data_IF_457263770982
#
_entry.id   IF_457263770982
#
_cell.length_a   1.000
_cell.length_b   1.000
_cell.length_c   1.000
_cell.angle_alpha   90.00
_cell.angle_beta   90.00
_cell.angle_gamma   90.00
#
_symmetry.space_group_name_H-M   'P 1'
#
loop_
_entity.id
_entity.type
_entity.pdbx_description
1 polymer ?
#
# COMPACT_ATOMS: atom_id res chain seq x y z
N UNK A 1 17.63 4.44 18.50
CA UNK A 1 16.64 3.04 18.07
C UNK A 1 16.50 2.82 17.22
N UNK A 2 15.89 3.51 16.24
CA UNK A 2 15.87 2.87 14.91
C UNK A 2 16.97 2.19 13.80
N UNK A 3 17.92 2.22 14.26
CA UNK A 3 19.36 1.75 14.07
C UNK A 3 19.98 0.56 14.34
N UNK A 4 19.39 0.49 15.86
CA UNK A 4 19.67 -0.84 16.64
C UNK A 4 18.18 -1.48 16.16
N UNK A 5 16.91 -1.28 15.62
CA UNK A 5 15.87 -1.96 15.75
C UNK A 5 15.12 -1.97 14.14
N UNK A 6 15.83 -2.11 13.31
CA UNK A 6 15.79 -1.90 11.95
C UNK A 6 14.96 -2.63 11.26
N UNK A 7 14.89 -4.10 11.37
CA UNK A 7 13.64 -4.32 10.87
C UNK A 7 12.48 -4.50 11.57
N UNK A 8 12.27 -3.97 12.83
CA UNK A 8 11.19 -4.44 14.12
C UNK A 8 10.44 -3.00 14.21
N UNK A 9 10.97 -2.18 13.70
CA UNK A 9 10.98 -0.21 14.29
C UNK A 9 11.17 0.70 13.37
N UNK A 10 10.01 0.78 12.86
CA UNK A 10 9.43 1.92 11.66
C UNK A 10 9.42 3.09 11.74
N UNK A 11 10.00 4.27 11.93
CA UNK A 11 9.43 5.87 12.34
C UNK A 11 9.25 6.62 10.88
N UNK A 12 7.92 7.29 11.44
CA UNK A 12 8.04 8.23 10.15
C UNK A 12 7.84 9.55 10.94
N UNK A 13 8.79 10.57 10.90
CA UNK A 13 9.42 12.49 11.77
C UNK A 13 8.06 12.83 10.96
N UNK A 14 6.68 13.84 11.58
CA UNK A 14 6.38 14.45 11.40
C UNK A 14 6.52 16.20 11.59
N UNK A 15 6.70 17.12 10.72
CA UNK A 15 6.94 18.42 11.24
C UNK A 15 5.80 19.24 11.41
N UNK A 16 5.35 19.66 12.13
CA UNK A 16 5.31 20.76 12.25
C UNK A 16 5.72 22.15 11.56
N UNK A 17 4.90 23.46 10.78
CA UNK A 17 5.46 24.05 10.25
C UNK A 17 5.89 25.74 11.11
N UNK A 18 5.48 25.31 12.25
CA UNK A 18 5.99 25.97 13.51
C UNK A 18 7.19 25.97 14.21
N UNK A 19 7.56 24.27 14.02
CA UNK A 19 8.59 23.76 14.76
C UNK A 19 9.60 23.49 13.60
N UNK A 20 9.85 24.25 12.31
CA UNK A 20 10.63 23.01 11.36
C UNK A 20 12.11 23.89 11.45
N UNK A 21 13.15 23.13 11.32
CA UNK A 21 14.37 23.70 10.84
C UNK A 21 14.01 25.03 10.37
N UNK A 22 14.99 26.32 10.14
CA UNK A 22 14.47 27.54 9.34
C UNK A 22 15.18 27.07 7.84
N UNK A 23 14.45 27.35 6.95
CA UNK A 23 14.77 27.00 5.67
C UNK A 23 15.06 25.41 5.10
N UNK A 24 14.73 24.80 6.02
CA UNK A 24 14.09 23.54 5.60
C UNK A 24 12.80 22.91 4.63
N UNK A 25 12.67 21.94 4.31
CA UNK A 25 11.25 21.85 3.29
C UNK A 25 10.73 20.28 4.32
N UNK A 26 10.75 20.47 5.34
CA UNK A 26 10.49 19.46 6.18
C UNK A 26 9.25 18.71 6.34
N UNK A 27 8.32 20.48 6.47
CA UNK A 27 6.94 20.24 7.04
C UNK A 27 5.86 20.29 5.86
N UNK A 28 4.90 19.20 5.65
CA UNK A 28 4.19 19.12 4.67
C UNK A 28 2.71 19.25 5.09
N UNK A 29 1.73 19.70 4.11
CA UNK A 29 0.18 20.09 4.28
C UNK A 29 -0.95 19.23 5.38
N UNK A 30 -0.22 17.86 5.08
CA UNK A 30 -0.65 16.54 5.67
C UNK A 30 -0.48 16.74 6.79
N UNK A 31 0.89 17.19 7.35
CA UNK A 31 1.42 17.24 9.23
C UNK A 31 -0.33 17.46 9.90
N UNK A 32 -1.24 18.62 9.49
CA UNK A 32 -2.14 18.59 10.32
C UNK A 32 -2.78 17.88 10.29
N UNK A 33 -3.65 16.92 9.36
CA UNK A 33 -4.09 15.98 9.37
C UNK A 33 -3.91 14.60 10.42
N UNK A 34 -2.43 14.51 10.67
CA UNK A 34 -1.98 13.44 10.56
C UNK A 34 -2.06 13.28 12.51
N UNK A 35 -1.65 15.00 12.61
CA UNK A 35 -1.51 15.46 14.11
C UNK A 35 -2.83 15.37 14.97
N UNK A 36 -4.20 15.73 14.01
CA UNK A 36 -5.63 15.54 14.06
C UNK A 36 -5.93 14.46 14.82
N UNK A 37 -5.36 13.52 13.95
CA UNK A 37 -5.78 11.84 14.18
C UNK A 37 -5.72 11.16 15.68
N UNK A 38 -4.42 11.99 16.44
CA UNK A 38 -4.03 11.99 17.70
C UNK A 38 -4.40 12.76 18.47
N UNK A 39 -4.63 13.72 17.80
CA UNK A 39 -4.97 14.94 18.77
C UNK A 39 -3.57 15.63 19.74
N UNK A 40 -2.67 15.78 18.64
CA UNK A 40 -1.25 15.94 19.19
C UNK A 40 -1.49 17.60 19.71
N UNK A 41 -0.98 17.99 21.04
CA UNK A 41 -1.66 18.74 21.68
C UNK A 41 0.09 19.77 22.11
N UNK A 42 1.24 19.14 22.25
CA UNK A 42 2.42 19.32 22.64
C UNK A 42 3.50 19.17 21.41
N UNK A 43 4.72 19.28 21.13
CA UNK A 43 5.81 19.00 20.44
C UNK A 43 7.15 19.19 21.48
N UNK A 44 7.73 18.10 21.04
CA UNK A 44 7.57 16.87 20.82
C UNK A 44 6.69 15.53 21.21
N UNK A 45 6.25 15.22 20.28
CA UNK A 45 5.49 13.93 20.48
C UNK A 45 5.43 12.83 19.62
N UNK A 46 5.28 11.55 20.75
CA UNK A 46 5.48 10.09 19.76
C UNK A 46 4.50 9.46 19.41
N UNK A 47 3.94 8.42 18.86
CA UNK A 47 2.77 7.75 18.78
C UNK A 47 3.14 6.43 18.63
N UNK A 48 3.19 5.58 19.32
CA UNK A 48 3.66 3.77 19.28
C UNK A 48 2.49 3.11 18.73
N UNK A 49 2.45 2.73 17.57
CA UNK A 49 1.63 1.59 16.90
C UNK A 49 -0.12 2.37 16.79
N UNK A 50 -0.27 4.12 17.08
CA UNK A 50 -1.54 4.29 17.41
C UNK A 50 -2.20 4.31 18.23
N UNK A 51 -1.56 3.80 19.25
CA UNK A 51 -2.21 3.42 20.67
C UNK A 51 -1.50 4.33 21.93
N UNK A 52 -0.14 3.97 22.30
CA UNK A 52 0.46 4.88 22.88
C UNK A 52 1.35 5.92 23.01
N UNK A 53 0.97 7.04 23.41
CA UNK A 53 2.06 8.51 23.41
C UNK A 53 2.77 8.65 24.42
N UNK A 54 3.75 9.05 23.28
CA UNK A 54 4.54 10.53 25.11
C UNK A 54 4.32 11.55 24.31
N UNK A 55 4.71 12.63 25.42
CA UNK A 55 4.42 13.86 24.93
C UNK A 55 5.91 14.93 26.01
N UNK A 56 6.53 15.71 25.29
CA UNK A 56 7.62 16.50 25.69
C UNK A 56 8.99 15.73 25.21
N UNK A 57 10.10 16.16 25.17
CA UNK A 57 11.53 15.89 25.46
C UNK A 57 12.22 15.70 26.54
N UNK A 58 13.46 15.88 26.69
CA UNK A 58 14.39 15.91 27.14
C UNK A 58 15.23 17.48 27.03
N UNK A 59 15.94 18.38 27.99
CA UNK A 59 16.11 19.10 27.97
C UNK A 59 17.79 19.47 27.18
N UNK A 60 17.77 19.85 26.08
CA UNK A 60 18.62 20.31 25.39
C UNK A 60 18.79 18.92 24.16
N UNK A 61 17.64 18.66 23.87
CA UNK A 61 17.92 17.77 23.29
C UNK A 61 18.66 16.08 23.32
N UNK A 62 18.40 16.15 24.75
CA UNK A 62 19.19 14.72 25.42
C UNK A 62 18.12 13.69 24.90
N UNK A 63 18.24 13.42 24.11
CA UNK A 63 17.18 11.76 23.65
C UNK A 63 17.66 10.09 24.54
N UNK A 64 18.47 10.66 24.43
CA UNK A 64 19.30 8.97 25.64
C UNK A 64 18.96 9.09 26.52
N UNK A 65 18.87 10.23 27.45
CA UNK A 65 17.44 10.51 28.67
C UNK A 65 16.27 10.11 28.74
N UNK A 66 15.83 9.78 27.12
CA UNK A 66 14.33 9.09 27.40
C UNK A 66 14.38 7.63 26.82
N UNK A 67 15.89 7.22 26.38
CA UNK A 67 15.57 5.84 25.35
C UNK A 67 14.88 4.76 26.19
N UNK A 68 15.42 4.35 27.70
CA UNK A 68 14.69 3.32 28.74
C UNK A 68 12.78 3.64 28.46
N UNK A 69 12.46 4.82 28.47
CA UNK A 69 11.12 4.56 28.11
C UNK A 69 10.28 4.42 27.11
N UNK A 70 11.57 4.65 26.19
CA UNK A 70 11.13 4.12 24.23
C UNK A 70 10.72 2.70 24.59
N UNK A 71 12.54 2.15 25.00
CA UNK A 71 12.38 0.47 24.83
C UNK A 71 11.38 0.07 25.67
N UNK A 72 10.81 0.51 27.06
CA UNK A 72 9.89 -0.32 27.44
C UNK A 72 8.65 -0.25 26.80
N UNK A 73 8.29 0.69 26.20
CA UNK A 73 6.81 0.50 25.22
C UNK A 73 7.48 -0.03 23.49
N UNK A 74 8.82 -0.26 23.31
CA UNK A 74 8.69 -0.69 22.16
C UNK A 74 8.97 -2.70 22.48
N UNK A 75 9.48 -3.40 23.49
CA UNK A 75 9.61 -4.15 24.08
C UNK A 75 7.76 -4.80 24.45
N UNK A 76 7.03 -3.97 24.95
CA UNK A 76 5.71 -4.43 25.01
C UNK A 76 5.09 -4.73 23.57
N UNK A 77 5.37 -4.18 22.52
CA UNK A 77 4.63 -4.50 21.55
C UNK A 77 5.22 -5.53 20.08
N UNK A 78 6.85 -5.49 20.22
CA UNK A 78 7.60 -5.77 19.30
C UNK A 78 6.90 -7.10 18.81
N UNK A 79 6.12 -8.31 19.91
CA UNK A 79 6.02 -9.69 19.74
C UNK A 79 4.41 -9.44 19.29
N UNK A 80 4.08 -8.69 19.24
CA UNK A 80 1.97 -8.30 18.73
C UNK A 80 2.47 -8.68 17.50
N UNK A 81 1.62 -10.11 17.46
CA UNK A 81 1.57 -10.78 15.74
C UNK A 81 0.22 -9.91 15.10
N UNK A 82 0.47 -9.58 13.30
CA UNK A 82 -0.60 -9.48 12.75
C UNK A 82 -0.71 -10.31 11.76
N UNK A 83 -1.64 -10.48 11.23
CA UNK A 83 -2.09 -11.74 10.29
C UNK A 83 -1.76 -10.95 8.77
N UNK A 84 -1.26 -9.75 8.35
CA UNK A 84 -1.14 -8.89 7.10
C UNK A 84 0.55 -9.10 7.12
N UNK A 85 0.75 -9.27 5.64
CA UNK A 85 1.63 -9.15 5.34
C UNK A 85 1.83 -7.93 4.29
N UNK A 86 2.99 -6.99 4.32
CA UNK A 86 2.98 -6.06 2.92
C UNK A 86 4.19 -5.99 2.60
N UNK A 87 4.26 -5.92 0.91
CA UNK A 87 5.04 -6.60 0.07
C UNK A 87 5.09 -4.80 -0.69
N UNK A 88 6.47 -4.24 -0.65
CA UNK A 88 6.63 -2.94 -1.26
C UNK A 88 7.46 -2.81 -2.48
N UNK A 89 6.59 -2.70 -3.73
CA UNK A 89 7.87 -2.89 -5.15
C UNK A 89 7.55 -1.89 -5.85
N UNK A 90 8.19 -1.68 -7.12
CA UNK A 90 8.44 -0.34 -8.28
C UNK A 90 9.27 0.29 -8.62
N UNK A 91 9.30 1.42 -9.16
CA UNK A 91 10.58 1.26 -9.99
C UNK A 91 11.32 2.97 -9.65
N UNK A 92 12.56 3.10 -9.68
CA UNK A 92 13.10 4.31 -9.22
C UNK A 92 13.48 5.46 -10.54
N UNK A 93 13.16 6.55 -10.20
CA UNK A 93 13.33 7.27 -11.37
C UNK A 93 13.30 8.79 -11.37
N UNK A 94 13.24 9.72 -12.21
CA UNK A 94 12.74 11.15 -11.85
C UNK A 94 11.21 11.12 -11.36
N UNK A 95 10.58 10.12 -11.93
CA UNK A 95 9.27 9.86 -11.35
C UNK A 95 9.41 8.28 -10.63
N UNK A 96 9.06 7.94 -9.44
CA UNK A 96 9.32 6.81 -8.90
C UNK A 96 7.30 6.29 -8.81
N UNK A 97 7.88 4.84 -9.65
CA UNK A 97 6.34 4.09 -9.56
C UNK A 97 6.43 3.69 -8.12
N UNK A 98 5.04 2.75 -7.54
CA UNK A 98 5.46 1.86 -6.26
C UNK A 98 4.09 1.07 -6.96
N UNK A 99 3.88 -0.04 -6.09
CA UNK A 99 2.84 -1.04 -5.69
C UNK A 99 3.07 -1.93 -4.49
N UNK A 100 2.15 -1.07 -3.61
CA UNK A 100 2.17 -1.79 -2.13
C UNK A 100 1.17 -3.25 -2.38
N UNK A 101 1.58 -4.30 -1.76
CA UNK A 101 0.69 -5.62 -1.91
C UNK A 101 0.19 -5.89 -1.03
N UNK A 102 -0.79 -5.65 0.23
CA UNK A 102 -1.26 -6.26 1.03
C UNK A 102 -1.88 -7.78 1.28
N UNK A 103 -1.00 -8.85 1.75
CA UNK A 103 -1.88 -9.48 1.90
C UNK A 103 -2.14 -10.45 3.57
N UNK A 104 -2.98 -11.47 3.16
CA UNK A 104 -3.67 -11.87 4.63
C UNK A 104 -3.57 -13.15 4.83
N UNK A 105 -2.79 -13.58 6.33
CA UNK A 105 -2.87 -14.89 6.21
C UNK A 105 -3.42 -15.85 6.92
N UNK A 106 -4.64 -15.03 7.73
CA UNK A 106 -5.84 -15.32 8.73
C UNK A 106 -6.83 -14.34 8.56
N UNK A 107 -8.25 -15.02 8.53
CA UNK A 107 -9.42 -14.24 8.33
C UNK A 107 -9.36 -12.96 9.70
N UNK A 108 -9.41 -11.54 8.97
CA UNK A 108 -9.50 -10.66 9.88
C UNK A 108 -10.73 -9.43 9.29
N UNK A 109 -11.42 -8.57 10.21
CA UNK A 109 -11.89 -7.52 9.67
C UNK A 109 -11.46 -6.65 9.22
N UNK A 110 -11.81 -6.50 7.98
CA UNK A 110 -11.39 -5.20 7.04
C UNK A 110 -12.17 -3.60 7.50
N UNK A 111 -12.96 -3.96 8.56
CA UNK A 111 -13.80 -2.96 8.63
C UNK A 111 -12.54 -1.86 9.68
N UNK A 112 -12.99 -0.70 8.85
CA UNK A 112 -12.10 0.69 9.13
C UNK A 112 -10.84 0.68 9.00
N UNK A 113 -10.39 -0.87 8.33
CA UNK A 113 -9.07 -0.61 8.04
C UNK A 113 -8.52 -0.37 6.86
N UNK A 114 -7.37 0.73 6.64
CA UNK A 114 -6.70 1.65 5.60
C UNK A 114 -5.48 1.46 5.47
N UNK A 115 -4.41 1.27 3.97
CA UNK A 115 -3.67 1.22 4.42
C UNK A 115 -3.12 2.77 3.72
N UNK A 116 -2.06 2.79 4.10
CA UNK A 116 -1.32 4.43 4.38
C UNK A 116 -0.16 4.07 3.92
N UNK A 117 0.18 4.83 2.67
CA UNK A 117 2.12 5.09 1.99
C UNK A 117 2.66 6.13 2.54
N UNK A 118 3.66 6.39 3.04
CA UNK A 118 4.11 7.34 3.22
C UNK A 118 5.63 7.72 2.54
N UNK A 119 5.83 8.61 1.48
CA UNK A 119 7.06 8.77 1.26
C UNK A 119 8.04 9.62 2.45
N UNK A 120 9.03 8.98 2.81
CA UNK A 120 9.94 9.39 3.64
C UNK A 120 11.68 10.02 3.31
N UNK A 121 12.33 10.60 3.92
CA UNK A 121 13.58 10.91 3.53
C UNK A 121 14.36 11.18 5.12
N UNK A 122 15.35 9.91 4.77
CA UNK A 122 16.22 9.59 5.73
C UNK A 122 17.36 10.33 6.02
N UNK A 123 18.15 10.36 7.70
CA UNK A 123 19.70 10.89 7.18
C UNK A 123 19.46 12.33 6.71
N UNK A 124 18.71 13.61 6.95
CA UNK A 124 19.13 14.78 6.46
C UNK A 124 19.62 15.16 7.69
N UNK A 125 20.70 16.25 7.30
CA UNK A 125 21.53 16.56 7.96
C UNK A 125 20.76 18.06 7.63
N UNK A 126 20.83 18.35 9.56
CA UNK A 126 20.06 19.65 9.89
C UNK A 126 20.31 20.29 10.89
N UNK A 127 20.21 21.94 10.98
CA UNK A 127 20.25 22.03 12.91
C UNK A 127 19.24 22.67 13.47
N UNK A 128 19.31 22.17 14.61
CA UNK A 128 18.17 22.02 15.39
C UNK A 128 18.50 23.16 16.52
N UNK A 129 17.16 23.92 16.30
CA UNK A 129 17.64 25.14 17.13
C UNK A 129 16.98 25.11 18.96
N UNK A 130 16.45 24.12 18.81
CA UNK A 130 16.08 23.99 20.40
C UNK A 130 16.51 23.37 21.44
N UNK A 131 17.74 22.94 20.33
CA UNK A 131 18.96 21.35 21.13
C UNK A 131 20.36 22.17 20.73
N UNK A 132 20.78 23.40 20.21
CA UNK A 132 21.90 23.97 19.57
C UNK A 132 22.58 23.39 19.01
N UNK A 133 22.46 22.07 18.13
CA UNK A 133 23.65 20.92 17.75
C UNK A 133 23.28 20.92 15.47
N UNK A 134 23.58 20.20 15.42
CA UNK A 134 23.32 19.63 14.30
C UNK A 134 23.28 18.15 14.40
N UNK A 135 22.05 17.56 13.76
CA UNK A 135 21.65 16.07 13.89
C UNK A 135 21.29 15.66 12.85
N UNK A 136 21.41 14.52 12.45
CA UNK A 136 20.50 13.96 11.00
C UNK A 136 18.36 13.80 11.97
N UNK A 137 18.43 14.48 11.00
CA UNK A 137 16.23 14.01 11.02
C UNK A 137 16.47 12.86 10.23
N UNK A 138 15.34 11.72 10.49
CA UNK A 138 15.56 10.63 10.50
C UNK A 138 14.04 10.20 10.14
N UNK A 139 13.68 9.78 8.90
CA UNK A 139 12.25 9.22 8.16
C UNK A 139 11.34 10.14 7.90
N UNK A 140 12.00 11.39 7.46
CA UNK A 140 10.79 12.80 7.76
C UNK A 140 10.08 12.99 6.71
N UNK A 141 8.62 12.78 7.01
CA UNK A 141 7.51 13.19 6.16
C UNK A 141 7.81 13.82 4.95
N UNK A 142 7.64 13.60 4.07
CA UNK A 142 8.30 14.12 2.15
C UNK A 142 6.47 14.11 1.50
N UNK A 143 5.74 13.19 1.39
CA UNK A 143 4.75 12.72 1.29
C UNK A 143 3.93 11.73 1.98
N UNK A 144 2.60 12.47 1.75
CA UNK A 144 1.54 10.88 2.18
C UNK A 144 0.43 11.03 1.14
N UNK A 145 0.47 10.15 -0.20
CA UNK A 145 0.47 10.27 -0.90
C UNK A 145 -0.91 9.24 -1.34
N UNK A 146 -0.95 8.01 -0.59
CA UNK A 146 -1.99 7.35 -0.67
C UNK A 146 -2.76 7.01 0.69
N UNK A 147 -4.03 6.87 1.07
CA UNK A 147 -5.28 6.83 2.39
C UNK A 147 -6.07 5.68 1.70
N UNK A 148 -6.03 4.33 1.83
CA UNK A 148 -7.24 3.77 0.81
C UNK A 148 -7.75 3.02 1.96
N UNK A 149 -9.08 2.57 1.69
CA UNK A 149 -9.86 1.50 2.63
C UNK A 149 -9.27 0.09 1.85
N UNK A 150 -8.62 -0.96 3.13
CA UNK A 150 -8.83 -2.01 2.63
C UNK A 150 -9.84 -3.17 2.63
N UNK A 151 -10.03 -4.06 1.59
CA UNK A 151 -11.31 -4.93 1.38
C UNK A 151 -11.48 -5.96 1.94
N UNK A 152 -9.61 -6.11 2.08
CA UNK A 152 -9.67 -7.68 1.96
C UNK A 152 -10.34 -8.65 3.50
N UNK A 153 -10.28 -9.80 3.41
CA UNK A 153 -10.96 -10.08 5.07
C UNK A 153 -10.80 -11.54 5.65
N UNK A 154 -10.26 -12.62 4.60
CA UNK A 154 -10.17 -14.32 4.10
C UNK A 154 -8.82 -13.70 4.63
N UNK A 155 -8.44 -15.32 4.82
CA UNK A 155 -7.18 -15.70 4.73
C UNK A 155 -6.91 -16.15 2.93
N UNK A 156 -5.85 -15.76 2.79
CA UNK A 156 -5.45 -16.11 1.42
C UNK A 156 -5.42 -14.67 0.39
N UNK A 157 -6.59 -14.10 0.74
CA UNK A 157 -6.53 -12.94 -0.27
C UNK A 157 -5.86 -11.79 -0.20
N UNK A 158 -5.50 -11.33 -1.26
CA UNK A 158 -3.91 -9.99 -1.07
C UNK A 158 -5.40 -8.63 -2.17
N UNK A 159 -4.30 -7.68 -1.89
CA UNK A 159 -4.63 -6.13 -2.83
C UNK A 159 -3.74 -5.70 -2.83
N UNK A 160 -3.74 -4.92 -4.34
CA UNK A 160 -2.12 -4.40 -4.41
C UNK A 160 -3.28 -2.83 -4.76
N UNK A 161 -2.07 -1.72 -4.36
CA UNK A 161 -2.36 -0.48 -4.38
C UNK A 161 -1.14 0.43 -4.74
N UNK A 162 -1.40 0.82 -6.42
CA UNK A 162 -0.66 1.40 -6.92
C UNK A 162 -0.35 2.80 -6.76
N UNK A 163 0.72 3.55 -7.22
CA UNK A 163 1.07 5.05 -7.48
C UNK A 163 1.81 5.32 -7.83
N UNK A 164 2.14 6.73 -7.69
CA UNK A 164 3.56 7.55 -8.34
C UNK A 164 3.51 8.55 -7.96
N UNK A 165 4.83 9.17 -7.51
CA UNK A 165 4.85 10.23 -7.47
C UNK A 165 6.60 11.09 -7.28
N UNK A 166 6.60 12.39 -8.00
CA UNK A 166 8.03 13.05 -8.30
C UNK A 166 9.11 13.08 -6.79
N UNK A 167 10.26 13.53 -7.35
CA UNK A 167 11.12 13.23 -6.56
C UNK A 167 11.56 14.88 -6.12
N UNK A 168 11.05 15.06 -5.11
CA UNK A 168 11.84 16.41 -4.60
C UNK A 168 13.13 16.92 -5.68
N UNK A 169 13.68 18.47 -5.57
CA UNK A 169 14.49 18.68 -6.48
C UNK A 169 15.99 18.66 -5.51
N UNK A 170 15.38 18.72 -3.68
CA UNK A 170 16.37 18.51 -2.38
C UNK A 170 17.05 17.48 -2.50
N UNK A 171 15.95 16.44 -2.78
CA UNK A 171 16.08 14.80 -2.36
C UNK A 171 17.04 14.22 -2.65
N UNK A 172 17.48 13.43 -1.71
CA UNK A 172 18.07 12.13 -1.84
C UNK A 172 17.84 11.03 -2.19
N UNK A 173 18.08 10.23 -3.37
CA UNK A 173 17.60 9.00 -3.81
C UNK A 173 17.33 7.91 -3.03
N UNK A 174 18.62 8.27 -2.45
CA UNK A 174 19.38 6.85 -1.60
C UNK A 174 18.92 6.88 -0.10
N UNK A 175 18.37 8.25 0.35
CA UNK A 175 17.88 7.89 1.46
C UNK A 175 16.56 8.23 1.56
N UNK A 176 15.74 8.10 0.27
CA UNK A 176 14.36 7.81 -0.19
C UNK A 176 13.56 6.74 0.45
N UNK A 177 12.58 6.69 0.92
CA UNK A 177 11.82 5.38 1.59
C UNK A 177 10.75 5.05 1.37
N UNK A 178 10.10 4.59 0.78
CA UNK A 178 8.19 4.20 1.15
C UNK A 178 7.99 3.65 2.11
N UNK A 179 7.36 3.81 3.19
CA UNK A 179 6.58 3.15 3.99
C UNK A 179 4.97 3.27 3.95
N UNK A 180 4.66 1.48 4.25
CA UNK A 180 3.44 1.35 3.91
C UNK A 180 3.02 0.78 5.30
N UNK A 181 1.69 1.66 5.90
CA UNK A 181 1.11 0.69 7.38
C UNK A 181 -0.43 -0.16 6.54
N UNK A 182 -0.98 -0.77 7.31
CA UNK A 182 -2.30 -0.61 7.20
C UNK A 182 -2.86 -0.96 9.12
N UNK A 183 -3.87 0.22 9.07
CA UNK A 183 -4.17 0.99 10.68
C UNK A 183 -5.90 1.09 10.60
N UNK A 184 -6.12 0.37 11.17
CA UNK A 184 -7.40 0.73 11.97
C UNK A 184 -7.85 2.05 12.34
N UNK A 185 -9.13 2.74 11.45
CA UNK A 185 -9.62 4.21 11.68
C UNK A 185 -10.07 4.42 13.14
N UNK A 186 -10.90 3.03 13.34
CA UNK A 186 -11.48 3.59 14.49
C UNK A 186 -10.62 2.88 16.01
N UNK A 187 -10.00 2.64 15.97
CA UNK A 187 -9.12 2.14 16.82
C UNK A 187 -7.90 2.79 17.04
N UNK A 188 -7.50 3.44 15.74
CA UNK A 188 -6.45 4.26 15.45
C UNK A 188 -5.03 3.07 15.42
N UNK A 189 -5.48 1.66 15.81
CA UNK A 189 -4.13 0.78 16.18
C UNK A 189 -3.27 0.50 14.73
N UNK A 190 -2.51 0.38 14.65
CA UNK A 190 -1.30 0.33 13.43
C UNK A 190 -1.07 -1.56 13.67
N UNK A 191 -1.59 -2.18 12.17
CA UNK A 191 -1.53 -3.59 12.80
C UNK A 191 -0.52 -3.62 11.84
N UNK A 192 0.52 -3.15 10.82
CA UNK A 192 1.36 -4.15 9.96
C UNK A 192 1.92 -2.78 9.40
N UNK A 193 3.44 -2.57 9.57
CA UNK A 193 4.19 -1.93 8.64
C UNK A 193 5.46 -2.66 8.05
N UNK A 194 5.62 -1.89 6.70
CA UNK A 194 6.53 -2.32 6.05
C UNK A 194 7.44 -0.68 5.41
N UNK A 195 8.56 -1.46 5.29
CA UNK A 195 9.48 0.18 4.42
C UNK A 195 10.59 -0.78 3.72
N UNK A 196 10.74 0.14 2.35
CA UNK A 196 11.54 0.15 1.32
C UNK A 196 12.54 0.80 0.96
N UNK A 197 13.83 1.22 1.04
CA UNK A 197 14.35 2.21 -0.25
C UNK A 197 13.44 2.54 -1.69
N UNK A 198 13.93 3.24 -1.89
CA UNK A 198 13.24 3.38 -3.31
C UNK A 198 14.49 2.90 -4.77
N UNK A 199 15.40 3.07 -4.36
CA UNK A 199 16.76 2.03 -4.81
C UNK A 199 16.62 0.74 -4.49
N UNK A 200 15.88 -0.10 -3.49
CA UNK A 200 16.06 -1.54 -3.56
C UNK A 200 14.65 -1.55 -3.86
N UNK A 201 13.99 -1.24 -4.48
CA UNK A 201 12.39 -2.24 -5.11
C UNK A 201 12.84 -2.93 -6.35
N UNK A 202 12.16 -3.79 -6.45
CA UNK A 202 12.49 -4.76 -7.54
C UNK A 202 11.33 -4.12 -8.63
N UNK A 203 11.91 -3.80 -9.81
CA UNK A 203 10.45 -3.53 -10.74
C UNK A 203 10.31 -4.67 -11.63
N UNK A 204 10.76 -6.17 -11.53
CA UNK A 204 10.59 -7.45 -12.57
C UNK A 204 10.93 -8.05 -11.63
N UNK A 205 10.07 -8.53 -10.71
CA UNK A 205 9.98 -9.56 -9.85
C UNK A 205 10.37 -10.64 -9.77
N UNK A 206 9.53 -11.03 -11.49
CA UNK A 206 10.05 -12.78 -11.43
C UNK A 206 11.45 -12.95 -11.92
N UNK A 207 11.75 -12.09 -12.46
CA UNK A 207 13.52 -12.07 -13.18
C UNK A 207 12.81 -12.02 -14.52
N UNK A 208 12.32 -12.01 -15.36
CA UNK A 208 11.96 -12.66 -16.92
C UNK A 208 12.53 -11.52 -18.09
N UNK A 209 12.76 -10.41 -17.12
CA UNK A 209 12.87 -9.03 -18.16
C UNK A 209 12.05 -8.08 -18.40
N UNK A 210 11.21 -8.72 -18.19
CA UNK A 210 9.99 -7.61 -18.34
C UNK A 210 9.22 -6.78 -16.88
N UNK A 211 9.25 -5.55 -17.24
CA UNK A 211 8.93 -4.81 -15.74
C UNK A 211 7.40 -5.32 -15.50
N UNK A 212 7.28 -5.29 -14.12
CA UNK A 212 6.05 -5.66 -13.23
C UNK A 212 4.56 -4.86 -13.61
N UNK A 213 4.92 -3.59 -14.63
CA UNK A 213 3.66 -2.25 -14.88
C UNK A 213 3.59 -3.22 -17.15
N UNK A 214 4.32 -3.63 -17.46
CA UNK A 214 4.21 -4.10 -18.93
C UNK A 214 4.36 -5.64 -18.98
N UNK A 215 4.21 -6.21 -17.42
CA UNK A 215 4.52 -7.79 -17.80
C UNK A 215 3.23 -8.41 -17.49
N UNK A 216 2.38 -9.71 -18.03
CA UNK A 216 1.37 -9.78 -18.47
C UNK A 216 0.83 -11.13 -17.26
N UNK A 217 2.79 -11.33 -16.68
CA UNK A 217 2.30 -12.34 -15.76
C UNK A 217 3.07 -12.17 -14.01
N UNK A 218 3.17 -11.14 -13.70
CA UNK A 218 4.02 -10.79 -12.31
C UNK A 218 4.90 -11.07 -12.16
N UNK A 219 4.19 -12.46 -11.56
CA UNK A 219 5.08 -13.38 -10.41
C UNK A 219 5.41 -14.37 -11.39
N UNK A 220 5.43 -14.91 -12.30
CA UNK A 220 5.86 -16.13 -13.37
C UNK A 220 5.93 -15.59 -14.22
N UNK A 221 7.83 -16.43 -14.41
CA UNK A 221 8.64 -16.20 -15.41
C UNK A 221 8.39 -15.94 -17.07
N UNK A 222 8.14 -15.29 -17.91
CA UNK A 222 7.57 -15.33 -18.86
C UNK A 222 7.86 -14.53 -19.80
N UNK A 223 9.43 -14.67 -20.68
CA UNK A 223 10.11 -13.15 -21.40
C UNK A 223 9.02 -12.95 -22.88
N UNK A 224 8.59 -13.61 -22.71
CA UNK A 224 8.21 -13.64 -24.21
C UNK A 224 6.87 -13.06 -24.24
N UNK A 225 5.89 -13.06 -23.07
CA UNK A 225 4.82 -12.42 -23.18
C UNK A 225 3.96 -12.94 -24.09
N UNK A 226 3.60 -14.21 -24.17
CA UNK A 226 2.70 -15.23 -25.03
C UNK A 226 1.56 -14.32 -24.76
N UNK A 227 0.48 -14.06 -25.24
CA UNK A 227 -0.76 -13.89 -24.69
C UNK A 227 -1.81 -14.59 -25.91
N UNK A 228 -2.50 -16.05 -26.14
CA UNK A 228 -2.85 -16.63 -27.39
C UNK A 228 -4.33 -15.89 -27.46
N UNK A 229 -4.85 -15.64 -26.45
CA UNK A 229 -6.58 -14.81 -26.83
C UNK A 229 -6.98 -13.61 -26.84
N UNK A 230 -5.31 -12.65 -26.30
CA UNK A 230 -5.27 -11.77 -26.20
C UNK A 230 -6.26 -10.46 -25.49
N UNK A 231 -6.17 -11.43 -23.57
CA UNK A 231 -6.88 -10.80 -22.58
C UNK A 231 -5.97 -10.21 -21.77
N UNK A 232 -4.39 -9.91 -21.79
CA UNK A 232 -3.66 -9.20 -21.36
C UNK A 232 -3.20 -10.13 -19.71
N UNK A 233 -3.44 -11.37 -19.96
CA UNK A 233 -3.15 -11.99 -18.47
C UNK A 233 -2.46 -13.21 -19.98
N UNK A 234 -1.16 -13.47 -19.24
CA UNK A 234 -0.22 -14.35 -20.12
C UNK A 234 -0.06 -16.01 -20.03
N UNK A 235 -0.11 -16.77 -21.37
CA UNK A 235 0.01 -18.30 -21.44
C UNK A 235 0.43 -18.42 -20.16
N UNK A 236 1.44 -18.21 -19.25
CA UNK A 236 2.36 -18.75 -18.17
C UNK A 236 1.17 -18.88 -16.86
N UNK A 237 0.46 -17.83 -16.65
CA UNK A 237 -0.47 -17.51 -15.58
C UNK A 237 -2.04 -17.41 -16.20
N UNK A 238 -2.02 -17.79 -16.91
CA UNK A 238 -3.20 -17.55 -17.62
C UNK A 238 -4.41 -19.31 -17.59
N UNK A 239 -4.64 -19.50 -16.70
CA UNK A 239 -5.55 -20.83 -16.40
C UNK A 239 -6.80 -21.01 -17.70
N UNK A 240 -6.82 -20.58 -18.25
CA UNK A 240 -7.85 -20.23 -19.46
C UNK A 240 -7.42 -19.79 -21.05
N UNK A 241 -6.33 -19.59 -21.37
CA UNK A 241 -5.87 -19.25 -22.38
C UNK A 241 -6.20 -19.34 -23.83
N UNK A 242 -7.19 -19.98 -23.91
CA UNK A 242 -7.69 -20.08 -25.16
C UNK A 242 -8.98 -19.36 -25.13
N UNK A 243 -9.50 -18.77 -23.86
CA UNK A 243 -11.14 -17.71 -24.20
C UNK A 243 -10.71 -16.44 -22.95
N UNK A 244 -10.93 -15.52 -23.56
CA UNK A 244 -10.68 -13.90 -23.08
C UNK A 244 -11.85 -14.12 -21.52
N UNK A 245 -11.49 -14.33 -20.63
CA UNK A 245 -12.08 -13.91 -19.15
C UNK A 245 -11.48 -12.70 -18.76
N UNK A 246 -11.82 -11.36 -18.72
CA UNK A 246 -11.33 -9.88 -18.26
C UNK A 246 -12.72 -9.85 -17.74
N UNK A 247 -12.52 -8.78 -16.72
CA UNK A 247 -13.19 -7.95 -15.54
C UNK A 247 -14.40 -7.47 -17.01
N UNK A 248 -15.90 -8.23 -16.29
CA UNK A 248 -17.13 -7.92 -16.83
C UNK A 248 -17.37 -8.61 -18.11
N UNK A 249 -16.04 -9.59 -18.57
CA UNK A 249 -16.65 -10.67 -19.95
C UNK A 249 -16.93 -11.75 -18.57
N UNK A 250 -17.80 -12.28 -18.02
CA UNK A 250 -17.85 -13.51 -16.82
C UNK A 250 -18.06 -14.91 -17.53
N UNK A 251 -19.13 -14.28 -19.04
CA UNK A 251 -19.67 -15.21 -19.50
C UNK A 251 -18.47 -16.11 -20.37
N UNK A 252 -17.21 -15.33 -20.85
CA UNK A 252 -16.11 -15.62 -22.06
C UNK A 252 -16.24 -15.38 -23.23
N UNK A 253 -17.36 -14.44 -23.45
CA UNK A 253 -18.17 -14.65 -24.97
C UNK A 253 -17.14 -13.39 -25.94
N UNK A 254 -17.00 -13.60 -27.21
CA UNK A 254 -16.37 -12.92 -27.63
C UNK A 254 -17.20 -12.21 -28.98
N UNK A 255 -16.64 -11.54 -29.74
CA UNK A 255 -17.49 -11.19 -30.82
C UNK A 255 -16.44 -11.75 -32.39
N UNK A 256 -17.03 -11.50 -33.43
CA UNK A 256 -16.13 -11.87 -34.33
C UNK A 256 -14.74 -11.66 -35.09
N UNK A 257 -14.10 -10.42 -34.38
CA UNK A 257 -12.85 -10.25 -34.02
C UNK A 257 -12.49 -10.47 -32.99
N UNK A 258 -12.74 -11.41 -31.72
CA UNK A 258 -12.01 -11.69 -30.40
C UNK A 258 -12.10 -10.86 -29.60
N UNK A 259 -13.00 -9.50 -29.83
CA UNK A 259 -13.12 -8.83 -28.71
C UNK A 259 -14.09 -9.02 -27.45
N UNK A 260 -13.91 -8.83 -26.32
CA UNK A 260 -14.93 -9.50 -25.21
C UNK A 260 -16.22 -9.00 -25.56
N UNK A 261 -17.39 -9.37 -25.22
CA UNK A 261 -18.72 -9.05 -25.05
C UNK A 261 -19.13 -9.12 -23.47
N UNK A 262 -19.48 -7.36 -23.44
CA UNK A 262 -19.59 -7.58 -21.93
C UNK A 262 -21.57 -7.01 -22.10
N UNK A 263 -22.27 -8.08 -21.93
CA UNK A 263 -23.83 -7.66 -21.87
C UNK A 263 -24.54 -7.97 -20.35
N UNK A 264 -25.70 -8.49 -20.79
CA UNK A 264 -26.66 -9.12 -20.07
C UNK A 264 -26.43 -10.43 -19.42
N UNK A 265 -26.02 -10.89 -20.25
CA UNK A 265 -25.45 -12.58 -20.12
C UNK A 265 -24.17 -12.76 -19.13
N UNK A 266 -23.46 -11.66 -18.75
CA UNK A 266 -22.31 -11.58 -18.11
C UNK A 266 -23.09 -11.50 -16.40
N UNK A 267 -24.23 -10.55 -16.45
CA UNK A 267 -24.66 -10.21 -15.22
C UNK A 267 -25.78 -11.71 -14.84
N UNK A 268 -25.88 -11.73 -16.23
CA UNK A 268 -26.63 -13.28 -15.17
C UNK A 268 -25.91 -14.32 -14.80
N UNK A 269 -24.44 -14.25 -15.40
CA UNK A 269 -23.56 -15.57 -14.79
C UNK A 269 -23.08 -15.53 -13.64
N UNK A 270 -22.94 -13.95 -13.27
CA UNK A 270 -22.69 -13.67 -12.17
C UNK A 270 -23.69 -13.91 -10.93
N UNK A 271 -25.13 -13.41 -11.22
CA UNK A 271 -26.28 -14.35 -11.19
C UNK A 271 -26.53 -14.97 -10.72
N UNK A 272 -25.83 -16.21 -11.52
CA UNK A 272 -26.01 -17.56 -10.83
C UNK A 272 -25.02 -18.60 -10.09
N UNK A 273 -23.95 -17.92 -10.27
CA UNK A 273 -22.64 -18.13 -9.50
C UNK A 273 -23.15 -17.62 -8.10
N UNK A 274 -23.56 -16.44 -7.78
CA UNK A 274 -23.97 -15.99 -6.34
C UNK A 274 -25.23 -17.15 -5.67
N UNK A 275 -25.94 -17.58 -6.75
CA UNK A 275 -27.25 -18.67 -6.39
C UNK A 275 -26.80 -20.00 -5.68
N UNK A 276 -25.72 -20.51 -6.60
CA UNK A 276 -25.32 -21.92 -6.74
C UNK A 276 -23.89 -22.29 -6.08
N UNK A 277 -22.95 -20.80 -5.93
CA UNK A 277 -21.59 -21.19 -5.53
C UNK A 277 -20.88 -21.83 -6.81
N UNK A 278 -21.02 -21.94 -7.81
CA UNK A 278 -20.41 -22.47 -8.97
C UNK A 278 -19.87 -21.90 -9.77
N UNK A 279 -18.50 -21.69 -9.95
CA UNK A 279 -17.65 -21.03 -10.76
C UNK A 279 -16.50 -22.12 -11.61
N UNK A 280 -16.48 -21.49 -12.67
CA UNK A 280 -15.41 -22.43 -13.54
C UNK A 280 -14.32 -21.50 -13.06
N UNK A 281 -12.77 -22.61 -13.08
CA UNK A 281 -11.54 -21.54 -12.80
C UNK A 281 -11.19 -20.36 -13.49
N UNK A 282 -11.92 -20.58 -14.79
CA UNK A 282 -11.66 -19.15 -15.88
C UNK A 282 -12.52 -17.90 -15.09
N UNK A 283 -13.92 -18.33 -14.61
CA UNK A 283 -14.28 -17.35 -13.80
C UNK A 283 -13.76 -16.33 -12.31
N UNK A 284 -13.15 -17.58 -11.72
CA UNK A 284 -12.62 -16.57 -10.27
C UNK A 284 -12.24 -15.86 -10.06
N UNK A 285 -11.15 -15.76 -11.61
CA UNK A 285 -10.66 -14.11 -11.66
C UNK A 285 -11.39 -12.71 -12.21
N UNK A 286 -12.60 -13.36 -12.27
CA UNK A 286 -13.17 -12.27 -13.22
C UNK A 286 -14.93 -11.77 -12.42
N UNK A 287 -15.02 -12.53 -11.46
CA UNK A 287 -16.70 -12.83 -10.84
C UNK A 287 -17.13 -11.23 -10.13
N UNK A 288 -15.47 -10.55 -9.29
CA UNK A 288 -15.24 -9.93 -8.39
C UNK A 288 -14.95 -8.83 -9.29
N UNK A 289 -16.32 -8.19 -9.73
CA UNK A 289 -15.99 -7.10 -10.66
C UNK A 289 -15.90 -5.79 -10.42
N UNK A 290 -16.25 -5.32 -8.96
CA UNK A 290 -16.34 -4.02 -8.53
C UNK A 290 -14.83 -3.99 -7.66
N UNK A 291 -14.00 -4.82 -7.78
CA UNK A 291 -12.64 -5.46 -7.03
C UNK A 291 -12.75 -4.98 -5.52
N UNK A 292 -14.24 -4.90 -4.90
CA UNK A 292 -13.87 -4.29 -3.56
C UNK A 292 -14.74 -5.61 -2.73
N UNK A 293 -13.89 -6.86 -2.46
CA UNK A 293 -14.02 -7.81 -1.80
C UNK A 293 -14.41 -8.91 -1.99
N UNK A 294 -15.35 -10.05 -1.32
CA UNK A 294 -16.08 -11.08 -1.69
C UNK A 294 -17.28 -10.97 -2.86
N UNK A 295 -16.78 -11.34 -3.83
CA UNK A 295 -18.01 -11.53 -4.60
C UNK A 295 -19.65 -11.68 -4.30
N UNK A 296 -20.06 -10.60 -4.54
CA UNK A 296 -21.20 -10.31 -4.18
C UNK A 296 -22.84 -9.45 -4.69
N UNK A 297 -23.72 -8.82 -4.06
CA UNK A 297 -24.94 -8.60 -4.81
C UNK A 297 -24.20 -6.79 -5.49
N UNK A 298 -23.58 -6.53 -4.80
CA UNK A 298 -22.56 -5.34 -5.41
C UNK A 298 -21.93 -5.10 -6.55
N UNK A 299 -21.01 -6.29 -6.46
CA UNK A 299 -20.25 -6.61 -8.05
C UNK A 299 -21.56 -6.92 -9.23
N UNK A 300 -22.92 -7.12 -9.34
CA UNK A 300 -23.94 -7.69 -10.38
C UNK A 300 -24.33 -6.44 -10.25
N UNK A 301 -24.34 -5.28 -9.30
CA UNK A 301 -24.43 -3.65 -9.19
C UNK A 301 -23.97 -3.00 -10.46
N UNK A 302 -22.72 -3.37 -10.09
CA UNK A 302 -21.76 -2.34 -10.68
C UNK A 302 -21.39 -3.19 -11.85
N UNK A 303 -21.43 -4.13 -12.35
CA UNK A 303 -21.67 -4.78 -14.06
C UNK A 303 -22.98 -4.54 -14.42
N UNK A 304 -23.84 -3.95 -13.55
CA UNK A 304 -25.24 -3.89 -14.43
C UNK A 304 -25.26 -2.24 -14.39
N UNK A 305 -24.53 -1.13 -13.91
CA UNK A 305 -24.02 -0.35 -14.14
C UNK A 305 -23.18 0.64 -15.22
N UNK A 306 -22.38 -0.57 -15.16
CA UNK A 306 -21.41 -0.80 -16.29
C UNK A 306 -22.46 -0.83 -17.82
N UNK A 307 -23.14 -2.19 -17.72
CA UNK A 307 -23.39 -2.14 -19.02
C UNK A 307 -24.39 -1.26 -18.87
N UNK A 308 -25.16 -0.98 -18.52
CA UNK A 308 -26.52 0.54 -18.58
C UNK A 308 -25.47 1.62 -18.91
N UNK A 309 -24.74 2.12 -18.48
CA UNK A 309 -23.97 3.19 -18.91
C UNK A 309 -23.44 3.20 -20.89
N UNK A 310 -23.55 2.35 -20.98
CA UNK A 310 -22.88 1.79 -22.72
C UNK A 310 -21.61 2.20 -22.71
N UNK A 311 -20.81 1.81 -21.42
CA UNK A 311 -19.33 1.65 -21.49
C UNK A 311 -18.73 0.55 -22.26
N UNK A 312 -19.33 -0.06 -22.83
CA UNK A 312 -18.87 -2.03 -23.80
C UNK A 312 -18.45 -1.55 -24.93
#
# INVERSE_FOLDING_TARGET
MLDNYPETLIGVEWHSSSFTPANSDFDISAYSTRANLYGVGGIPHTQWNGEYETVGGYPNGDWESMIGTFENLYNAMVDDETPYDISINGSAGTTVTYDVTVSLESDMSSSNQKVNVFVVEDNIWSYWAGASAYHNARNVARLWPMSEDLSISNAGESETFSGTFEMGSSWVVDSTKIIAIVQNYSTKHILQASQVFVNDMNPDIDGDGVMNGDDNCIEIWNPLQEDEDNDQIGDYCDPCNNLVYILGNINGDTNHSGSPIIDIYDILKLTDYLITGNSTVCQESVLNFNEQGPVNVLDVIALVQFVLNGNN
#
